data_IF_911191003648
#
_entry.id   IF_911191003648
#
_cell.length_a   1.000
_cell.length_b   1.000
_cell.length_c   1.000
_cell.angle_alpha   90.00
_cell.angle_beta   90.00
_cell.angle_gamma   90.00
#
_symmetry.space_group_name_H-M   'P 1'
#
loop_
_entity.id
_entity.type
_entity.pdbx_description
1 polymer ?
#
# COMPACT_ATOMS: atom_id res chain seq x y z
N UNK A 1 0.04 7.90 8.23
CA UNK A 1 -1.54 6.91 7.72
C UNK A 1 -1.83 8.05 6.40
N UNK A 2 -1.73 7.68 5.56
CA UNK A 2 -2.23 8.72 3.97
C UNK A 2 -3.46 7.75 3.76
N UNK A 3 -4.33 8.73 3.52
CA UNK A 3 -5.84 8.31 2.79
C UNK A 3 -6.46 9.33 1.56
N UNK A 4 -6.49 8.51 0.44
CA UNK A 4 -6.73 9.14 -0.68
C UNK A 4 -7.72 8.20 -1.47
N UNK A 5 -7.79 8.15 -3.04
CA UNK A 5 -8.38 7.74 -3.68
C UNK A 5 -7.92 6.80 -5.05
N UNK A 6 -8.60 6.28 -5.77
CA UNK A 6 -7.99 5.42 -6.50
C UNK A 6 -7.99 5.92 -8.00
N UNK A 7 -7.12 5.99 -9.22
CA UNK A 7 -6.09 4.84 -9.00
C UNK A 7 -4.87 4.63 -7.53
N UNK A 8 -4.31 6.52 -7.35
CA UNK A 8 -3.30 6.34 -6.77
C UNK A 8 -3.37 5.49 -5.65
N UNK A 9 -4.09 5.23 -5.07
CA UNK A 9 -3.34 4.79 -3.31
C UNK A 9 -3.15 3.14 -4.07
N UNK A 10 -3.62 2.57 -5.18
CA UNK A 10 -3.50 1.42 -6.03
C UNK A 10 -2.24 1.54 -6.12
N UNK A 11 -1.78 2.23 -7.23
CA UNK A 11 -0.65 2.41 -8.12
C UNK A 11 0.89 3.25 -6.99
N UNK A 12 0.15 3.43 -6.09
CA UNK A 12 1.41 3.90 -5.36
C UNK A 12 2.05 2.67 -3.83
N UNK A 13 0.49 1.71 -3.61
CA UNK A 13 1.35 0.72 -3.03
C UNK A 13 1.97 -0.38 -3.44
N UNK A 14 2.05 -0.66 -4.94
CA UNK A 14 2.33 -1.05 -5.78
C UNK A 14 3.83 -0.64 -6.12
N UNK A 15 3.68 0.68 -6.73
CA UNK A 15 5.24 1.67 -6.71
C UNK A 15 5.90 1.17 -5.43
N UNK A 16 5.66 0.86 -3.92
CA UNK A 16 6.36 1.25 -2.76
C UNK A 16 6.85 -0.39 -2.44
N UNK A 17 5.85 -0.98 -2.37
CA UNK A 17 6.17 -2.24 -2.63
C UNK A 17 6.89 -3.19 -3.37
N UNK A 18 6.96 -2.84 -4.52
CA UNK A 18 6.83 -3.39 -5.86
C UNK A 18 6.08 -4.63 -5.98
N UNK A 19 5.25 -5.12 -5.48
CA UNK A 19 4.49 -6.11 -5.47
C UNK A 19 3.18 -6.12 -6.64
N UNK A 20 2.37 -6.89 -7.35
CA UNK A 20 1.27 -6.47 -8.22
C UNK A 20 0.09 -7.35 -7.53
N UNK A 21 -0.83 -6.09 -6.96
CA UNK A 21 -2.50 -6.04 -6.64
C UNK A 21 -3.63 -6.37 -7.41
N UNK A 22 -3.98 -7.54 -7.67
CA UNK A 22 -5.11 -7.63 -8.47
C UNK A 22 -6.63 -6.65 -8.40
N UNK A 23 -6.44 -6.00 -7.15
CA UNK A 23 -7.66 -5.16 -7.12
C UNK A 23 -7.18 -4.41 -5.55
N UNK A 24 -7.37 -2.71 -5.65
CA UNK A 24 -7.35 -2.46 -4.01
C UNK A 24 -9.07 -1.78 -4.30
N UNK A 25 -9.62 -2.11 -3.54
CA UNK A 25 -11.43 -1.98 -3.37
C UNK A 25 -11.49 -0.39 -2.60
N UNK A 26 -12.47 0.07 -2.54
CA UNK A 26 -12.80 1.30 -1.51
C UNK A 26 -12.84 1.23 -0.58
N UNK A 27 -12.11 1.69 0.64
CA UNK A 27 -11.89 1.44 2.47
C UNK A 27 -10.77 -0.24 2.60
N UNK A 28 -10.13 -0.17 1.38
CA UNK A 28 -8.57 -0.81 1.51
C UNK A 28 -7.73 -0.61 2.14
N UNK A 29 -6.99 -1.40 3.01
CA UNK A 29 -5.78 -0.81 3.92
C UNK A 29 -4.28 -1.21 3.97
N UNK A 30 -3.86 -0.87 2.91
CA UNK A 30 -2.14 -1.25 2.62
C UNK A 30 -1.55 -1.01 4.34
N UNK A 31 -0.78 -2.08 4.96
CA UNK A 31 0.73 -1.83 6.05
C UNK A 31 1.84 -1.70 4.89
N UNK A 32 2.23 -1.30 5.00
CA UNK A 32 3.91 -1.06 4.66
C UNK A 32 5.22 -0.90 5.16
N UNK A 33 6.16 -1.53 5.33
CA UNK A 33 7.08 -1.28 6.27
C UNK A 33 8.49 -0.70 5.82
N UNK A 34 8.97 0.19 6.14
CA UNK A 34 10.27 0.47 5.19
C UNK A 34 10.82 0.89 6.47
N UNK A 35 12.58 0.20 6.30
CA UNK A 35 13.89 0.63 7.38
C UNK A 35 14.45 1.60 6.72
N UNK A 36 14.16 2.93 7.11
CA UNK A 36 15.10 4.12 7.65
C UNK A 36 14.29 5.24 7.38
N UNK A 37 14.69 6.70 6.96
CA UNK A 37 14.48 8.03 6.84
C UNK A 37 13.46 8.28 5.68
N UNK A 38 12.07 8.89 6.23
CA UNK A 38 10.81 9.05 5.51
C UNK A 38 11.68 9.53 4.23
N UNK A 39 12.59 10.09 3.99
CA UNK A 39 12.46 11.18 2.50
C UNK A 39 13.52 10.28 1.84
N UNK A 40 13.84 9.28 2.20
CA UNK A 40 14.38 7.87 1.23
C UNK A 40 13.48 6.98 0.65
N UNK A 41 12.32 6.94 1.58
CA UNK A 41 12.01 6.32 0.52
C UNK A 41 11.13 6.32 -0.87
N UNK A 42 10.99 5.35 -1.85
CA UNK A 42 11.55 5.41 -3.44
C UNK A 42 10.73 4.08 -3.76
N UNK A 43 10.93 3.73 -4.97
CA UNK A 43 10.23 2.43 -6.02
C UNK A 43 10.76 0.89 -5.31
N UNK A 44 9.93 0.57 -4.94
CA UNK A 44 10.39 -0.71 -4.27
C UNK A 44 10.98 -0.68 -3.20
N UNK A 45 11.23 0.43 -2.46
CA UNK A 45 11.77 0.24 -1.20
C UNK A 45 11.21 -0.50 0.25
N UNK A 46 9.94 -0.39 0.15
CA UNK A 46 9.13 -1.09 0.96
C UNK A 46 8.73 -2.79 0.39
N UNK A 47 8.44 -3.43 1.95
CA UNK A 47 7.73 -4.67 2.38
C UNK A 47 6.31 -4.36 2.59
N UNK A 48 5.75 -4.96 1.92
CA UNK A 48 3.65 -5.08 2.06
C UNK A 48 3.44 -6.09 3.20
N UNK A 49 3.02 -5.78 4.61
CA UNK A 49 3.34 -6.86 5.56
C UNK A 49 1.94 -7.04 5.79
N UNK A 50 0.60 -6.32 5.01
CA UNK A 50 -0.84 -6.88 4.94
C UNK A 50 -1.43 -6.30 4.05
N UNK A 51 -2.55 -6.35 3.41
CA UNK A 51 -3.43 -6.36 3.06
C UNK A 51 -5.03 -5.97 3.64
N UNK A 52 -5.76 -5.45 4.04
CA UNK A 52 -6.89 -5.57 4.37
C UNK A 52 -7.93 -5.09 3.95
N UNK A 53 -9.09 -5.91 3.40
CA UNK A 53 -10.22 -5.84 2.72
C UNK A 53 -11.11 -5.39 3.65
N UNK A 54 -12.34 -4.82 3.39
CA UNK A 54 -13.22 -4.19 4.49
C UNK A 54 -14.08 -5.84 4.57
N UNK A 55 -14.42 -6.77 3.14
CA UNK A 55 -15.23 -7.83 3.83
C UNK A 55 -14.58 -9.13 4.20
N UNK A 56 -13.13 -8.77 4.97
CA UNK A 56 -12.57 -9.57 5.92
C UNK A 56 -12.28 -9.35 7.29
N UNK A 57 -13.44 -8.01 7.93
CA UNK A 57 -13.29 -7.38 9.04
C UNK A 57 -14.76 -8.17 9.37
N UNK A 58 -15.72 -9.12 8.59
CA UNK A 58 -17.14 -9.09 9.47
C UNK A 58 -17.14 -10.08 10.21
#
# INVERSE_FOLDING_TARGET
MIVGHNPSMHEVTEFLSGDFLPKYPTCGLASLTYEGEWKDVRANSCELDSFKMPRELR
#
